data_IF_491433412165
#
_entry.id   IF_491433412165
#
_cell.length_a   1.000
_cell.length_b   1.000
_cell.length_c   1.000
_cell.angle_alpha   90.00
_cell.angle_beta   90.00
_cell.angle_gamma   90.00
#
_symmetry.space_group_name_H-M   'P 1'
#
loop_
_entity.id
_entity.type
_entity.pdbx_description
1 polymer ?
#
# COMPACT_ATOMS: atom_id res chain seq x y z
N UNK A 1 -20.57 -10.82 -3.86
CA UNK A 1 -19.88 -10.83 -2.93
C UNK A 1 -18.33 -10.38 -3.51
N UNK A 2 -17.73 -9.53 -2.41
CA UNK A 2 -16.37 -8.67 -3.26
C UNK A 2 -15.69 -9.77 -3.57
N UNK A 3 -15.01 -9.73 -4.35
CA UNK A 3 -13.26 -10.62 -4.64
C UNK A 3 -12.17 -9.89 -4.75
N UNK A 4 -11.41 -10.17 -4.95
CA UNK A 4 -9.67 -9.89 -5.09
C UNK A 4 -9.44 -10.20 -5.72
N UNK A 5 -8.55 -9.66 -6.74
CA UNK A 5 -7.24 -9.79 -7.83
C UNK A 5 -6.38 -9.05 -7.88
N UNK A 6 -5.01 -9.77 -7.57
CA UNK A 6 -3.83 -9.42 -7.78
C UNK A 6 -3.42 -8.78 -9.14
N UNK A 7 -3.36 -7.63 -9.28
CA UNK A 7 -3.06 -6.55 -10.24
C UNK A 7 -1.01 -6.62 -10.42
N UNK A 8 -0.40 -6.48 -9.65
CA UNK A 8 0.61 -6.65 -9.58
C UNK A 8 1.28 -7.73 -8.49
N UNK A 9 1.97 -8.15 -8.20
CA UNK A 9 2.69 -9.02 -6.74
C UNK A 9 3.11 -8.59 -6.16
N UNK A 10 3.27 -8.53 -4.59
CA UNK A 10 4.45 -8.01 -4.28
C UNK A 10 5.63 -8.44 -3.66
N UNK A 11 7.30 -8.17 -3.69
CA UNK A 11 8.57 -9.10 -3.42
C UNK A 11 9.49 -7.62 -2.83
N UNK A 12 10.33 -8.03 -2.43
CA UNK A 12 11.19 -6.91 -2.30
C UNK A 12 12.89 -7.63 -2.80
N UNK A 13 13.88 -6.97 -3.00
CA UNK A 13 15.20 -7.19 -3.53
C UNK A 13 16.28 -5.96 -2.36
N UNK A 14 16.74 -6.50 -1.74
CA UNK A 14 17.46 -6.11 -0.62
C UNK A 14 18.92 -5.88 -1.48
N UNK A 15 19.46 -4.78 -1.44
CA UNK A 15 20.60 -4.60 -2.09
C UNK A 15 21.48 -3.91 -1.21
N UNK A 16 22.96 -3.46 -1.02
CA UNK A 16 23.87 -2.96 -0.50
C UNK A 16 24.02 -1.07 -0.83
N UNK A 17 23.10 -1.23 -2.16
CA UNK A 17 23.12 -0.14 -3.02
C UNK A 17 21.69 0.93 -2.71
N UNK A 18 20.76 -0.07 -1.76
CA UNK A 18 19.20 0.56 -1.77
C UNK A 18 18.73 -0.54 -1.64
N UNK A 19 16.90 -0.07 -1.40
CA UNK A 19 15.78 -1.32 -1.26
C UNK A 19 14.82 -0.82 -2.42
N UNK A 20 14.79 -1.69 -3.16
CA UNK A 20 13.69 -1.49 -4.36
C UNK A 20 12.75 -2.45 -3.60
N UNK A 21 11.81 -1.78 -2.81
CA UNK A 21 10.73 -2.37 -2.47
C UNK A 21 9.62 -2.38 -3.72
N UNK A 22 8.50 -3.20 -4.02
CA UNK A 22 7.61 -3.63 -4.65
C UNK A 22 6.54 -3.90 -4.03
N UNK A 23 5.52 -2.97 -3.68
CA UNK A 23 4.34 -3.52 -3.09
C UNK A 23 3.56 -3.99 -3.82
N UNK A 24 2.23 -5.20 -3.14
CA UNK A 24 1.37 -5.62 -4.04
C UNK A 24 0.48 -4.51 -4.50
N UNK A 25 -0.65 -4.37 -5.57
CA UNK A 25 -1.54 -3.87 -5.81
C UNK A 25 -2.55 -4.99 -6.11
N UNK A 26 -3.86 -4.65 -5.34
CA UNK A 26 -4.49 -5.14 -5.58
C UNK A 26 -6.13 -4.50 -6.28
N UNK A 27 -6.66 -5.26 -7.05
CA UNK A 27 -7.93 -4.82 -7.46
C UNK A 27 -9.44 -5.55 -6.90
N UNK A 28 -10.00 -4.72 -5.66
CA UNK A 28 -11.05 -5.36 -5.04
C UNK A 28 -12.45 -5.06 -5.94
N UNK A 29 -12.79 -5.78 -6.19
CA UNK A 29 -14.14 -5.64 -7.07
C UNK A 29 -15.57 -6.03 -6.38
N UNK A 30 -17.15 -5.51 -6.53
CA UNK A 30 -18.13 -5.75 -5.78
C UNK A 30 -18.73 -4.91 -5.32
N UNK A 31 -20.35 -5.16 -5.51
CA UNK A 31 -21.58 -3.92 -5.55
C UNK A 31 -21.66 -2.83 -4.41
N UNK A 32 -22.06 -1.97 -4.71
CA UNK A 32 -22.37 -1.07 -3.49
C UNK A 32 -23.73 -1.15 -2.86
N UNK A 33 -23.95 -0.01 -2.09
CA UNK A 33 -25.44 -0.27 -1.69
C UNK A 33 -26.53 -0.01 -2.07
N UNK A 34 -25.95 0.61 -3.27
CA UNK A 34 -27.36 0.87 -4.44
C UNK A 34 -26.87 -0.10 -5.52
N UNK A 35 -26.16 -1.17 -5.47
CA UNK A 35 -25.84 -2.36 -6.04
C UNK A 35 -25.15 -2.26 -7.75
N UNK A 36 -24.60 -1.30 -7.72
CA UNK A 36 -23.33 -0.60 -8.96
C UNK A 36 -22.34 -1.38 -8.18
N UNK A 37 -21.71 -2.23 -9.51
CA UNK A 37 -20.30 -2.57 -9.31
C UNK A 37 -18.96 -1.28 -9.05
N UNK A 38 -17.94 -1.92 -8.30
CA UNK A 38 -17.18 -0.74 -7.58
C UNK A 38 -15.85 -1.50 -8.09
N UNK A 39 -15.11 -0.70 -8.65
CA UNK A 39 -13.37 -1.13 -8.52
C UNK A 39 -12.68 -0.29 -8.06
N UNK A 40 -12.03 -0.81 -6.85
CA UNK A 40 -11.30 -0.37 -5.72
C UNK A 40 -9.91 -0.81 -5.53
N UNK A 41 -9.17 0.07 -6.30
CA UNK A 41 -7.37 -0.41 -5.98
C UNK A 41 -6.68 -0.04 -4.47
N UNK A 42 -6.24 -1.33 -3.85
CA UNK A 42 -5.60 -1.11 -3.12
C UNK A 42 -3.74 -0.82 -3.19
N UNK A 43 -3.46 -0.07 -2.62
CA UNK A 43 -1.85 0.46 -3.49
C UNK A 43 -1.86 0.85 -4.81
N UNK A 44 -0.61 1.75 -4.91
CA UNK A 44 -0.55 2.38 -6.57
C UNK A 44 0.65 1.65 -6.73
N UNK A 45 1.64 1.52 -5.93
CA UNK A 45 2.94 1.03 -6.24
C UNK A 45 3.95 2.49 -6.51
N UNK A 46 5.17 2.35 -6.68
CA UNK A 46 5.94 3.11 -6.93
C UNK A 46 5.58 3.76 -8.82
N UNK A 47 6.54 4.59 -9.54
CA UNK A 47 6.42 5.42 -10.62
C UNK A 47 7.09 4.07 -11.78
N UNK A 48 7.89 3.13 -10.74
CA UNK A 48 8.63 2.17 -11.66
C UNK A 48 7.88 1.30 -11.93
N UNK A 49 7.03 0.88 -11.52
CA UNK A 49 5.79 -0.08 -11.37
C UNK A 49 5.04 0.34 -13.27
N UNK A 50 4.74 2.06 -13.28
CA UNK A 50 3.72 2.38 -14.28
C UNK A 50 2.77 1.60 -15.16
N UNK A 51 3.94 0.96 -15.73
CA UNK A 51 4.06 0.39 -17.64
C UNK A 51 3.47 -0.99 -16.99
N UNK A 52 3.61 -1.72 -16.11
CA UNK A 52 3.07 -3.13 -15.76
C UNK A 52 1.68 -2.28 -15.04
N UNK A 53 1.81 -1.80 -13.99
CA UNK A 53 -0.09 -1.62 -14.02
C UNK A 53 -0.80 -0.96 -15.15
N UNK A 54 -0.89 -0.47 -15.98
CA UNK A 54 -1.12 -0.32 -17.20
C UNK A 54 -1.61 -1.46 -18.02
N UNK A 55 -0.91 -2.29 -17.97
CA UNK A 55 -0.97 -3.85 -18.46
C UNK A 55 -1.56 -4.55 -17.86
N UNK A 56 -1.86 -4.66 -16.26
CA UNK A 56 -2.41 -5.41 -15.51
C UNK A 56 -4.24 -4.72 -15.81
N UNK A 57 -4.17 -3.49 -15.51
CA UNK A 57 -5.45 -3.21 -16.24
C UNK A 57 -6.16 -3.58 -17.10
N UNK A 58 -5.61 -3.39 -18.11
CA UNK A 58 -5.99 -3.35 -19.57
C UNK A 58 -5.92 -5.16 -20.04
N UNK A 59 -5.50 -6.26 -18.76
CA UNK A 59 -5.99 -7.52 -18.67
C UNK A 59 -7.44 -7.90 -17.89
N UNK A 60 -8.16 -6.67 -17.08
CA UNK A 60 -8.74 -6.64 -16.71
C UNK A 60 -9.87 -6.34 -17.43
N UNK A 61 -9.63 -5.95 -18.65
CA UNK A 61 -10.54 -4.74 -19.42
C UNK A 61 -10.40 -3.16 -19.37
N UNK A 62 -9.99 -2.92 -18.07
CA UNK A 62 -9.85 -1.41 -17.36
C UNK A 62 -9.05 -0.89 -17.52
N UNK A 63 -9.34 0.99 -17.68
CA UNK A 63 -8.77 1.94 -17.42
C UNK A 63 -8.42 2.54 -16.62
N UNK A 64 -7.37 3.84 -16.58
CA UNK A 64 -7.56 4.12 -15.54
C UNK A 64 -8.94 5.38 -14.91
N UNK A 65 -9.32 5.23 -15.73
CA UNK A 65 -10.52 5.79 -15.89
C UNK A 65 -12.15 5.07 -15.28
N UNK A 66 -11.81 3.76 -14.95
CA UNK A 66 -12.76 2.75 -14.68
C UNK A 66 -12.66 2.19 -12.91
N UNK A 67 -11.31 3.19 -12.55
CA UNK A 67 -11.06 2.83 -11.09
C UNK A 67 -11.92 3.79 -10.13
N UNK A 68 -12.77 3.49 -9.08
CA UNK A 68 -13.89 4.50 -8.57
C UNK A 68 -12.85 4.83 -7.52
N UNK A 69 -12.10 4.00 -6.57
CA UNK A 69 -11.49 4.31 -5.54
C UNK A 69 -9.92 3.74 -5.33
N UNK A 70 -9.47 4.54 -4.45
CA UNK A 70 -7.65 4.10 -4.50
C UNK A 70 -7.75 3.97 -2.91
N UNK A 71 -7.90 2.94 -2.06
CA UNK A 71 -7.50 3.02 -1.14
C UNK A 71 -6.00 2.99 -0.90
N UNK A 72 -4.90 3.59 -0.04
CA UNK A 72 -4.06 3.66 0.60
C UNK A 72 -3.81 2.88 1.90
N UNK A 73 -3.06 2.03 2.00
CA UNK A 73 -2.21 1.50 3.11
C UNK A 73 -1.73 2.34 4.14
N UNK A 74 -0.79 2.92 3.38
CA UNK A 74 -0.02 4.30 3.99
C UNK A 74 0.72 4.83 2.59
N UNK A 75 1.74 6.00 3.58
CA UNK A 75 1.51 7.07 2.25
C UNK A 75 3.23 6.89 1.96
N UNK A 76 4.20 5.64 2.12
CA UNK A 76 5.40 5.61 1.32
C UNK A 76 5.29 5.37 -0.03
N UNK A 77 6.75 5.39 -0.55
CA UNK A 77 6.88 6.22 -1.99
C UNK A 77 6.34 5.26 -2.89
N UNK A 78 6.79 3.67 -1.95
CA UNK A 78 6.08 2.89 -2.92
C UNK A 78 5.22 1.88 -2.99
N UNK A 79 4.02 2.61 -2.28
CA UNK A 79 2.51 2.35 -2.18
C UNK A 79 2.10 3.64 -2.81
N UNK A 80 2.35 4.76 -2.92
CA UNK A 80 1.97 6.25 -3.38
C UNK A 80 2.00 6.82 -4.70
N UNK A 81 2.97 6.69 -5.33
CA UNK A 81 3.91 7.18 -5.96
C UNK A 81 2.53 7.21 -7.65
N UNK A 82 1.98 6.35 -7.56
CA UNK A 82 0.63 6.03 -8.98
C UNK A 82 -0.34 6.44 -8.89
N UNK A 83 -0.53 7.25 -7.94
CA UNK A 83 -2.58 7.63 -6.94
C UNK A 83 -2.51 8.51 -8.86
N UNK A 84 -1.52 9.55 -9.27
CA UNK A 84 -1.72 10.32 -10.56
C UNK A 84 -2.47 9.64 -11.75
N UNK A 85 -2.64 8.38 -11.74
CA UNK A 85 -3.09 7.69 -12.68
C UNK A 85 -4.56 7.67 -12.69
N UNK A 86 -5.57 7.88 -11.69
CA UNK A 86 -6.38 7.20 -11.52
C UNK A 86 -7.38 8.66 -11.16
N UNK A 87 -7.45 9.28 -12.52
CA UNK A 87 -8.50 11.06 -12.34
C UNK A 87 -9.20 11.06 -12.15
N UNK A 88 -10.23 9.92 -11.96
CA UNK A 88 -11.70 9.86 -11.28
C UNK A 88 -11.95 8.96 -10.10
N UNK A 89 -10.61 8.32 -9.66
CA UNK A 89 -11.38 7.85 -8.36
C UNK A 89 -10.93 9.05 -7.17
N UNK A 90 -11.62 8.21 -5.89
CA UNK A 90 -11.70 9.52 -4.67
C UNK A 90 -10.08 8.59 -4.14
N UNK A 91 -9.48 9.12 -3.31
CA UNK A 91 -8.88 8.81 -2.28
C UNK A 91 -8.98 8.57 -1.05
N UNK A 92 -8.50 7.18 -0.50
CA UNK A 92 -9.18 6.85 0.56
C UNK A 92 -7.61 6.28 1.74
N UNK A 93 -7.89 7.14 2.95
CA UNK A 93 -6.97 6.97 3.60
C UNK A 93 -7.09 7.86 5.08
N UNK A 94 -5.66 6.91 5.92
CA UNK A 94 -6.42 7.24 7.54
C UNK A 94 -6.09 8.88 7.35
N UNK A 95 -6.44 9.83 8.48
CA UNK A 95 -6.67 10.88 8.73
C UNK A 95 -4.88 11.18 8.97
N UNK A 96 -4.59 10.16 9.79
CA UNK A 96 -3.02 10.11 10.70
C UNK A 96 -1.79 10.29 9.42
N UNK A 97 -2.39 9.41 8.70
CA UNK A 97 -0.93 8.75 7.69
C UNK A 97 -1.61 10.26 6.81
N UNK A 98 -2.54 11.11 6.35
CA UNK A 98 -2.60 12.04 5.27
C UNK A 98 -1.94 13.31 6.15
N UNK A 99 -1.94 13.99 7.67
CA UNK A 99 -1.19 14.20 8.42
C UNK A 99 0.19 14.09 8.29
N UNK A 100 0.57 12.89 8.62
CA UNK A 100 2.18 12.81 9.13
C UNK A 100 2.53 13.11 7.43
N UNK A 101 2.25 12.40 6.43
CA UNK A 101 2.85 12.30 5.14
C UNK A 101 2.91 13.97 4.43
N UNK A 102 2.66 15.44 4.88
CA UNK A 102 2.96 16.71 5.10
C UNK A 102 3.93 17.22 5.79
N UNK A 103 4.40 16.68 6.68
CA UNK A 103 5.60 17.02 7.72
C UNK A 103 5.77 15.28 8.28
N UNK A 104 6.37 14.53 7.26
CA UNK A 104 6.96 13.25 7.90
C UNK A 104 8.34 13.78 8.78
N UNK A 105 8.81 12.52 9.78
CA UNK A 105 9.92 12.65 10.44
C UNK A 105 11.54 13.23 9.91
N UNK A 106 12.16 14.17 10.08
CA UNK A 106 13.46 13.99 9.32
C UNK A 106 14.54 12.65 9.00
N UNK A 107 14.00 11.90 9.81
CA UNK A 107 14.92 10.69 9.26
C UNK A 107 13.35 9.28 8.91
N UNK A 108 12.87 9.76 8.14
CA UNK A 108 11.45 8.93 7.30
C UNK A 108 12.54 9.17 6.03
N UNK A 109 13.11 8.17 5.95
CA UNK A 109 13.60 7.75 4.24
C UNK A 109 12.71 7.42 3.29
N UNK A 110 11.24 6.83 3.82
CA UNK A 110 10.37 6.03 2.88
C UNK A 110 9.20 7.35 2.77
N UNK A 111 8.62 8.49 3.51
CA UNK A 111 7.99 9.02 3.23
C UNK A 111 8.55 10.27 2.46
N UNK A 112 8.74 10.70 1.67
CA UNK A 112 9.79 11.98 0.67
C UNK A 112 8.51 13.02 1.37
N UNK A 113 9.37 14.42 1.54
CA UNK A 113 8.64 15.36 1.43
C UNK A 113 7.69 15.97 1.07
N UNK A 114 7.59 15.54 -0.17
CA UNK A 114 6.78 16.00 -1.22
C UNK A 114 5.58 15.21 -1.28
N UNK A 115 5.37 13.97 -0.19
CA UNK A 115 4.54 13.47 -0.57
C UNK A 115 3.14 13.93 -0.26
N UNK A 116 2.92 14.69 0.81
CA UNK A 116 1.66 15.25 1.12
C UNK A 116 1.02 16.04 0.20
N UNK A 117 1.60 16.58 -0.96
CA UNK A 117 1.55 17.47 -1.94
C UNK A 117 0.74 16.58 -2.92
N UNK A 118 1.27 15.27 -3.17
CA UNK A 118 0.63 14.19 -4.22
C UNK A 118 -0.70 13.52 -4.02
N UNK A 119 -1.10 13.49 -1.90
CA UNK A 119 -2.01 12.67 -1.54
C UNK A 119 -3.73 14.22 -2.05
N UNK A 120 -3.00 15.22 -1.88
CA UNK A 120 -3.94 16.28 -2.15
C UNK A 120 -4.47 16.57 -3.74
N UNK A 121 -3.81 15.98 -4.57
CA UNK A 121 -4.23 15.93 -6.17
C UNK A 121 -5.35 15.22 -6.69
N UNK A 122 -5.92 13.73 -5.73
CA UNK A 122 -6.93 13.60 -5.66
C UNK A 122 -8.10 14.13 -4.78
N UNK A 123 -9.28 13.92 -4.55
CA UNK A 123 -10.69 14.09 -3.75
C UNK A 123 -9.79 13.13 -2.21
N UNK A 124 -9.73 14.09 -1.48
CA UNK A 124 -9.62 12.73 -0.35
C UNK A 124 -10.84 12.55 1.04
N UNK A 125 -11.03 11.17 0.61
CA UNK A 125 -12.07 10.54 1.92
C UNK A 125 -11.23 9.94 2.90
N UNK A 126 -11.17 10.52 4.32
CA UNK A 126 -10.11 10.25 5.49
C UNK A 126 -11.34 9.15 5.88
N UNK A 127 -10.67 7.86 6.20
CA UNK A 127 -11.45 6.36 6.70
C UNK A 127 -10.19 6.38 8.03
N UNK A 128 -10.90 5.92 9.12
CA UNK A 128 -10.92 4.97 10.30
C UNK A 128 -11.37 3.72 10.31
N UNK A 129 -10.65 2.93 11.62
CA UNK A 129 -10.65 1.51 11.84
C UNK A 129 -12.56 1.30 12.18
N UNK A 130 -12.74 0.47 11.30
CA UNK A 130 -14.49 -0.21 11.49
C UNK A 130 -15.25 0.49 10.54
N UNK A 131 -14.95 1.43 9.41
CA UNK A 131 -15.46 2.31 8.56
C UNK A 131 -15.82 1.06 7.75
N UNK A 132 -16.85 1.12 6.53
CA UNK A 132 -17.40 0.38 5.39
C UNK A 132 -16.81 1.38 3.91
N UNK A 133 -15.95 0.48 3.07
CA UNK A 133 -15.79 1.04 1.93
C UNK A 133 -17.19 1.31 1.01
N UNK A 134 -17.35 -0.28 0.88
CA UNK A 134 -18.57 -0.36 0.15
C UNK A 134 -18.77 -2.01 1.15
N UNK A 135 -20.38 -2.39 0.82
CA UNK A 135 -20.60 -3.61 1.63
C UNK A 135 -19.65 -4.92 1.76
N UNK A 136 -19.39 -5.43 2.96
CA UNK A 136 -18.29 -6.23 3.23
C UNK A 136 -16.59 -6.07 2.12
N UNK A 137 -16.11 -4.85 2.41
CA UNK A 137 -15.18 -4.26 2.01
C UNK A 137 -14.68 -3.02 3.38
N UNK A 138 -14.05 -3.87 4.54
CA UNK A 138 -13.95 -2.81 5.47
C UNK A 138 -12.52 -2.09 5.74
N UNK A 139 -12.56 -1.47 6.70
CA UNK A 139 -10.90 -1.02 6.88
C UNK A 139 -10.57 -1.41 8.63
N UNK A 140 -9.56 -1.51 8.46
CA UNK A 140 -9.26 -2.10 9.91
C UNK A 140 -7.27 -1.33 10.25
N UNK A 141 -7.78 -0.60 11.69
CA UNK A 141 -6.69 0.26 12.12
C UNK A 141 -5.55 -1.06 12.51
N UNK A 142 -4.28 -0.19 11.85
CA UNK A 142 -2.83 -1.32 11.86
C UNK A 142 -1.44 -0.47 12.13
N UNK A 143 -1.73 0.55 12.74
CA UNK A 143 -0.63 1.26 13.30
C UNK A 143 0.45 0.93 13.81
N UNK A 144 1.77 1.43 13.13
CA UNK A 144 2.69 1.21 13.90
C UNK A 144 3.94 1.50 13.08
N UNK A 145 3.64 0.95 12.01
CA UNK A 145 4.59 0.86 10.32
C UNK A 145 4.92 2.30 10.06
N UNK A 146 3.35 2.63 9.95
CA UNK A 146 3.05 4.31 10.01
C UNK A 146 1.76 4.81 11.01
N UNK A 147 2.24 6.32 11.47
CA UNK A 147 1.24 6.38 12.00
C UNK A 147 -0.53 6.46 11.95
N UNK A 148 -0.81 6.29 10.67
CA UNK A 148 -2.19 5.99 10.51
C UNK A 148 -2.16 4.36 9.16
N UNK A 149 -1.55 3.38 9.35
CA UNK A 149 -1.49 2.56 8.69
C UNK A 149 -2.75 1.60 8.78
N UNK A 150 -3.43 1.45 7.96
CA UNK A 150 -4.63 0.60 7.80
C UNK A 150 -4.44 -0.81 6.74
N UNK A 151 -5.04 -1.40 6.93
CA UNK A 151 -5.79 -2.40 6.24
C UNK A 151 -7.06 -2.32 5.47
N UNK A 152 -7.35 -3.36 4.56
CA UNK A 152 -8.42 -4.13 3.95
C UNK A 152 -8.98 -4.71 4.57
N UNK A 153 -10.15 -5.56 4.87
CA UNK A 153 -10.64 -6.42 5.26
C UNK A 153 -11.72 -6.84 4.04
N UNK A 154 -11.64 -7.85 3.38
CA UNK A 154 -12.61 -8.66 2.69
C UNK A 154 -13.65 -9.96 2.58
N UNK A 155 -14.67 -9.71 2.20
CA UNK A 155 -15.29 -10.50 2.69
C UNK A 155 -15.70 -11.28 1.66
N UNK A 156 -14.60 -12.59 0.98
CA UNK A 156 -14.52 -13.42 -0.28
C UNK A 156 -15.21 -14.82 0.22
N UNK A 157 -15.74 -15.51 -0.71
CA UNK A 157 -16.18 -16.79 -0.86
C UNK A 157 -15.20 -17.79 -0.15
N UNK A 158 -14.30 -17.23 -0.12
CA UNK A 158 -13.02 -18.15 0.21
C UNK A 158 -12.33 -17.86 2.26
N UNK A 159 -13.22 -16.86 2.70
CA UNK A 159 -13.42 -16.45 3.92
C UNK A 159 -13.10 -15.05 3.94
N UNK A 160 -12.36 -14.73 5.41
CA UNK A 160 -12.15 -13.56 5.54
C UNK A 160 -10.27 -12.61 5.33
N UNK A 161 -10.37 -12.35 4.21
CA UNK A 161 -9.43 -11.96 3.24
C UNK A 161 -8.76 -10.87 4.37
N UNK A 162 -7.82 -10.44 4.43
CA UNK A 162 -6.86 -9.31 4.77
C UNK A 162 -5.76 -8.55 3.95
N UNK A 163 -5.66 -7.24 3.38
CA UNK A 163 -4.89 -6.45 2.89
C UNK A 163 -4.00 -5.69 3.61
N UNK A 164 -3.13 -5.99 4.21
CA UNK A 164 -2.26 -5.13 5.38
C UNK A 164 -1.16 -4.11 5.08
N UNK A 165 -1.31 -4.27 3.78
CA UNK A 165 0.26 -3.02 3.04
C UNK A 165 1.28 -3.26 4.12
N UNK A 166 2.04 -2.21 4.54
CA UNK A 166 3.15 -3.00 5.54
C UNK A 166 2.81 -2.86 6.73
N UNK A 167 1.97 -3.25 7.43
CA UNK A 167 1.72 -3.66 9.35
C UNK A 167 2.25 -4.91 8.93
N UNK A 168 2.08 -5.82 8.03
CA UNK A 168 2.72 -7.36 7.91
C UNK A 168 2.72 -7.51 6.44
N UNK A 169 3.94 -7.01 6.05
CA UNK A 169 4.62 -7.40 4.40
C UNK A 169 5.23 -7.85 3.78
N UNK A 170 5.32 -9.28 4.50
CA UNK A 170 5.87 -10.64 4.38
C UNK A 170 5.63 -11.63 5.50
N UNK A 171 5.55 -12.76 4.53
CA UNK A 171 5.23 -14.34 5.59
C UNK A 171 5.93 -14.34 6.64
N UNK A 172 6.91 -14.17 6.95
CA UNK A 172 7.73 -14.35 7.87
C UNK A 172 7.10 -13.61 9.15
N UNK A 173 6.97 -12.23 8.89
CA UNK A 173 6.37 -11.64 9.85
C UNK A 173 5.58 -11.99 10.55
N UNK A 174 4.35 -12.82 10.14
CA UNK A 174 2.96 -13.70 10.26
C UNK A 174 4.14 -14.97 11.68
N UNK A 175 4.97 -14.82 11.49
CA UNK A 175 5.78 -16.15 12.34
C UNK A 175 6.39 -15.48 12.92
N UNK A 176 7.39 -14.40 13.37
CA UNK A 176 8.17 -14.02 14.04
C UNK A 176 7.53 -12.77 15.13
N UNK A 177 6.06 -12.71 14.00
CA UNK A 177 5.57 -11.04 15.24
C UNK A 177 6.04 -9.66 15.46
N UNK A 178 7.21 -9.90 14.38
CA UNK A 178 7.89 -8.43 14.39
C UNK A 178 7.86 -8.13 13.22
N UNK A 179 7.58 -6.76 13.17
CA UNK A 179 7.64 -5.81 11.81
C UNK A 179 9.32 -5.66 11.64
N UNK A 180 9.81 -5.52 10.57
CA UNK A 180 11.33 -4.90 10.34
C UNK A 180 11.18 -3.66 10.67
N UNK A 181 10.46 -2.94 9.40
CA UNK A 181 10.88 -1.45 9.70
C UNK A 181 9.34 -0.75 10.12
N UNK A 182 9.96 0.27 11.51
CA UNK A 182 9.20 0.93 12.23
C UNK A 182 9.46 2.00 12.28
N UNK A 183 8.40 2.73 11.51
CA UNK A 183 7.98 4.79 11.82
C UNK A 183 7.32 5.34 12.48
N UNK A 184 6.93 4.61 13.43
CA UNK A 184 5.76 4.82 14.16
C UNK A 184 5.77 4.43 15.49
N UNK A 185 5.54 3.50 15.62
CA UNK A 185 5.56 2.65 17.30
C UNK A 185 5.59 1.44 16.84
N UNK A 186 6.36 0.44 17.49
CA UNK A 186 7.01 -0.70 17.63
C UNK A 186 5.72 -1.50 18.90
N UNK A 187 5.26 -1.26 19.70
CA UNK A 187 4.26 -1.68 20.51
C UNK A 187 3.26 -2.40 19.56
N UNK A 188 2.54 -0.76 19.07
CA UNK A 188 1.82 -0.71 18.34
C UNK A 188 1.57 -2.04 16.89
N UNK A 189 3.24 -1.38 16.18
CA UNK A 189 3.36 -2.46 15.13
C UNK A 189 2.93 -4.13 15.08
N UNK A 190 3.51 -4.27 16.51
CA UNK A 190 3.55 -6.13 17.19
C UNK A 190 1.81 -5.92 17.05
N UNK A 191 1.14 -5.36 18.05
CA UNK A 191 -0.42 -5.30 18.15
C UNK A 191 -1.22 -5.35 16.97
N UNK A 192 -0.68 -4.67 16.07
CA UNK A 192 -1.29 -4.46 14.69
C UNK A 192 -1.32 -5.91 13.55
N UNK A 193 0.05 -6.44 14.28
CA UNK A 193 0.26 -8.02 13.58
C UNK A 193 -0.83 -9.23 14.24
N UNK A 194 -0.63 -9.28 15.42
CA UNK A 194 -1.47 -9.83 16.21
C UNK A 194 -3.13 -10.12 15.68
N UNK A 195 -3.24 -8.68 15.67
CA UNK A 195 -5.23 -8.23 15.21
C UNK A 195 -5.05 -8.89 13.61
N UNK A 196 -3.97 -8.97 12.95
CA UNK A 196 -4.42 -9.23 11.39
C UNK A 196 -4.73 -10.98 11.34
N UNK A 197 -3.52 -11.35 12.33
CA UNK A 197 -4.05 -12.97 12.30
C UNK A 197 -4.66 -13.55 13.29
N UNK A 198 -5.34 -12.86 14.00
CA UNK A 198 -6.59 -13.02 14.81
C UNK A 198 -7.91 -12.88 13.89
N UNK A 199 -8.19 -11.52 12.87
CA UNK A 199 -9.25 -11.48 12.25
C UNK A 199 -9.30 -12.06 10.86
N UNK A 200 -8.03 -13.10 10.06
CA UNK A 200 -8.22 -13.09 8.96
C UNK A 200 -7.69 -14.92 8.52
N UNK A 201 -8.31 -15.48 7.66
CA UNK A 201 -8.22 -16.34 7.43
C UNK A 201 -6.94 -16.41 6.07
N UNK A 202 -7.02 -15.50 5.18
CA UNK A 202 -6.33 -14.96 4.15
C UNK A 202 -5.66 -13.91 4.35
N UNK A 203 -4.07 -13.47 3.68
CA UNK A 203 -3.39 -12.50 4.29
C UNK A 203 -2.77 -11.89 2.80
N UNK A 204 -2.79 -10.83 2.21
CA UNK A 204 -2.41 -10.31 1.07
C UNK A 204 -1.12 -9.03 1.40
N UNK A 205 0.07 -9.00 1.62
CA UNK A 205 0.56 -8.83 2.50
C UNK A 205 1.52 -7.98 1.70
N UNK A 206 2.01 -6.71 2.42
CA UNK A 206 2.41 -5.23 0.74
C UNK A 206 4.10 -5.91 -0.07
N UNK A 207 4.59 -6.91 0.75
CA UNK A 207 5.47 -7.07 -0.08
C UNK A 207 5.98 -8.64 -0.03
N UNK A 208 4.71 -9.73 -0.06
CA UNK A 208 5.16 -11.07 -0.47
C UNK A 208 3.70 -11.14 -0.94
N UNK A 209 4.05 -12.74 -1.53
CA UNK A 209 2.59 -13.41 -1.82
C UNK A 209 1.77 -13.49 -1.28
N UNK A 210 0.09 -13.57 -1.40
CA UNK A 210 -0.57 -13.62 -0.44
C UNK A 210 -0.06 -15.11 -0.11
N UNK A 211 -1.10 -16.02 1.26
CA UNK A 211 -0.20 -16.94 1.97
C UNK A 211 -2.03 -17.02 3.34
N UNK A 212 -1.49 -18.28 3.48
CA UNK A 212 -2.44 -18.44 4.60
C UNK A 212 -1.71 -18.84 5.80
N UNK A 213 -1.94 -19.00 7.24
CA UNK A 213 -1.23 -19.86 8.29
C UNK A 213 -2.27 -21.15 8.19
N UNK A 214 -1.58 -21.91 8.65
CA UNK A 214 -2.08 -23.25 8.45
C UNK A 214 -1.93 -23.24 10.06
N UNK A 215 -2.61 -24.44 10.66
CA UNK A 215 -3.44 -24.25 12.32
C UNK A 215 -1.73 -25.11 13.27
N UNK A 216 -0.60 -25.51 12.12
CA UNK A 216 0.69 -25.64 12.67
C UNK A 216 1.63 -24.54 12.83
N UNK A 217 1.15 -23.35 12.28
CA UNK A 217 1.98 -22.16 12.01
C UNK A 217 2.88 -22.21 10.72
N UNK A 218 2.75 -22.90 9.81
CA UNK A 218 2.98 -22.91 8.94
C UNK A 218 2.82 -21.88 7.38
N UNK A 219 3.55 -21.58 6.63
CA UNK A 219 2.39 -20.68 5.66
C UNK A 219 2.33 -21.48 4.33
N UNK A 220 1.18 -21.10 3.89
CA UNK A 220 0.77 -21.82 2.74
C UNK A 220 0.43 -20.69 2.10
N UNK A 221 1.61 -20.47 0.64
CA UNK A 221 0.99 -19.63 -0.26
C UNK A 221 0.28 -20.06 -1.09
N UNK A 222 -0.34 -19.06 -1.33
CA UNK A 222 -1.61 -19.36 -2.54
C UNK A 222 -1.45 -19.04 -4.08
N UNK A 223 -0.30 -18.19 -3.88
CA UNK A 223 0.65 -17.96 -5.42
C UNK A 223 2.01 -18.48 -5.51
N UNK A 224 2.50 -19.14 -6.97
CA UNK A 224 3.74 -19.02 -7.21
C UNK A 224 4.52 -17.98 -7.19
N UNK A 225 6.09 -17.58 -6.61
CA UNK A 225 6.93 -17.25 -7.19
C UNK A 225 7.54 -17.21 -8.25
N UNK A 226 7.52 -15.90 -9.36
CA UNK A 226 8.20 -15.77 -10.28
C UNK A 226 8.84 -14.36 -10.58
N UNK A 227 9.95 -14.35 -10.86
CA UNK A 227 11.07 -13.16 -11.04
C UNK A 227 12.31 -13.03 -11.96
N UNK A 228 12.10 -12.54 -13.13
CA UNK A 228 13.24 -12.96 -14.07
C UNK A 228 13.89 -11.49 -13.55
N UNK A 229 15.27 -11.30 -13.49
CA UNK A 229 16.05 -10.40 -13.28
C UNK A 229 17.17 -10.35 -15.03
N UNK A 230 17.15 -9.08 -15.11
CA UNK A 230 17.70 -8.83 -16.68
C UNK A 230 18.54 -7.72 -16.40
N UNK A 231 19.69 -7.87 -17.32
CA UNK A 231 20.78 -7.21 -17.73
C UNK A 231 22.01 -7.29 -16.27
N UNK A 232 21.53 -8.54 -15.43
CA UNK A 232 22.55 -8.55 -14.69
C UNK A 232 23.33 -10.65 -15.14
N UNK A 233 24.39 -10.96 -15.02
CA UNK A 233 24.67 -12.29 -15.27
C UNK A 233 24.95 -12.78 -14.06
N UNK A 234 24.44 -14.11 -13.60
CA UNK A 234 25.37 -14.79 -11.84
C UNK A 234 26.64 -14.76 -11.94
N UNK A 235 27.28 -14.78 -12.83
CA UNK A 235 28.78 -14.61 -12.60
C UNK A 235 29.39 -13.17 -13.08
N UNK A 236 29.05 -12.38 -13.54
CA UNK A 236 29.39 -10.42 -13.28
C UNK A 236 30.14 -10.73 -11.93
N UNK A 237 31.30 -9.62 -12.28
CA UNK A 237 32.46 -10.01 -11.00
C UNK A 237 31.73 -8.54 -9.91
N UNK A 238 31.97 -9.19 -8.68
CA UNK A 238 31.04 -8.40 -7.87
C UNK A 238 29.74 -8.48 -7.30
N UNK A 239 28.93 -9.19 -7.84
CA UNK A 239 27.26 -9.86 -7.88
C UNK A 239 27.49 -10.55 -6.66
N UNK A 240 26.98 -10.71 -5.73
CA UNK A 240 27.04 -11.73 -4.76
C UNK A 240 25.63 -11.86 -4.25
N UNK A 241 25.25 -12.74 -3.67
CA UNK A 241 23.76 -13.36 -3.00
C UNK A 241 24.25 -13.77 -1.84
N UNK A 242 23.31 -12.87 -1.05
CA UNK A 242 23.07 -13.53 0.32
C UNK A 242 21.91 -13.96 1.01
N UNK A 243 21.99 -14.41 2.17
CA UNK A 243 21.23 -15.53 2.62
C UNK A 243 20.24 -13.71 3.29
N UNK A 244 18.58 -14.40 2.40
CA UNK A 244 17.71 -13.34 2.36
C UNK A 244 16.84 -13.55 3.93
N UNK A 245 17.41 -14.86 4.65
CA UNK A 245 16.26 -15.31 5.72
C UNK A 245 16.00 -14.26 6.94
N UNK A 246 16.60 -13.03 7.04
CA UNK A 246 16.18 -12.27 7.53
C UNK A 246 16.83 -10.83 7.51
N UNK A 247 15.32 -9.60 7.63
CA UNK A 247 16.19 -8.29 7.52
C UNK A 247 16.35 -7.91 9.16
N UNK A 248 17.45 -7.30 9.22
CA UNK A 248 17.45 -7.04 10.63
C UNK A 248 16.79 -6.10 10.83
N UNK A 249 16.12 -5.50 12.29
CA UNK A 249 14.99 -4.87 12.40
C UNK A 249 15.62 -3.79 12.48
N UNK A 250 14.95 -2.44 11.82
CA UNK A 250 15.01 -0.81 12.10
C UNK A 250 13.85 -0.20 12.88
N UNK A 251 14.54 1.00 13.15
CA UNK A 251 13.15 1.44 14.23
C UNK A 251 14.09 2.88 13.86
N UNK A 252 13.14 3.73 13.32
CA UNK A 252 13.32 4.74 12.76
C UNK A 252 13.94 5.56 14.34
N UNK A 253 15.21 6.43 13.89
CA UNK A 253 15.80 7.05 14.70
C UNK A 253 15.05 8.12 15.30
N UNK A 254 14.62 8.76 16.35
CA UNK A 254 13.73 10.05 17.25
C UNK A 254 12.72 9.59 17.40
N UNK A 255 12.36 8.42 16.67
CA UNK A 255 10.35 7.62 17.19
C UNK A 255 9.97 8.28 18.23
N UNK A 256 10.56 8.61 19.45
CA UNK A 256 9.99 8.72 20.85
C UNK A 256 9.78 9.90 20.57
N UNK A 257 10.17 11.16 19.90
CA UNK A 257 10.09 12.85 19.35
C UNK A 257 8.51 12.49 18.57
N UNK A 258 8.02 11.52 17.61
CA UNK A 258 7.59 12.00 16.22
C UNK A 258 5.72 12.05 16.69
N UNK A 259 5.61 11.38 17.96
CA UNK A 259 4.05 11.57 18.26
C UNK A 259 4.08 13.39 18.91
N UNK A 260 4.89 13.88 20.11
CA UNK A 260 5.07 14.87 20.01
C UNK A 260 5.06 16.15 18.77
N UNK A 261 5.83 15.94 17.98
CA UNK A 261 5.98 16.82 16.55
C UNK A 261 5.05 16.51 15.69
N UNK A 262 3.94 15.45 16.10
CA UNK A 262 2.96 15.12 15.41
C UNK A 262 2.11 16.11 15.67
N UNK A 263 1.71 16.11 16.83
CA UNK A 263 0.74 17.11 18.44
C UNK A 263 0.96 18.28 17.71
N UNK A 264 2.00 18.55 18.15
CA UNK A 264 2.65 20.26 17.94
C UNK A 264 2.55 20.71 16.37
N UNK A 265 2.50 20.26 15.11
CA UNK A 265 2.69 21.04 14.33
C UNK A 265 1.07 20.46 13.71
N UNK A 266 0.01 20.42 13.89
CA UNK A 266 -0.91 20.02 13.73
C UNK A 266 -1.98 21.31 12.61
N UNK A 267 -1.59 22.15 13.43
CA UNK A 267 -2.24 23.89 13.02
C UNK A 267 -1.63 23.69 11.57
N UNK A 268 -0.18 23.81 11.38
CA UNK A 268 0.73 24.06 10.15
C UNK A 268 0.14 23.10 9.41
N UNK A 269 0.01 21.96 9.68
CA UNK A 269 0.19 20.96 8.48
C UNK A 269 -2.04 20.87 7.77
N UNK A 270 -2.86 21.77 8.77
CA UNK A 270 -4.42 21.73 8.56
C UNK A 270 -4.18 23.08 7.06
N UNK A 271 -3.46 23.84 7.88
CA UNK A 271 -2.76 25.39 6.86
C UNK A 271 -2.61 25.09 5.89
N UNK A 272 -1.11 24.09 5.60
CA UNK A 272 -0.57 23.85 4.49
C UNK A 272 -1.53 22.59 3.87
N UNK A 273 -2.46 21.80 4.10
CA UNK A 273 -3.49 21.09 3.38
C UNK A 273 -4.70 22.02 2.90
N UNK A 274 -4.94 23.12 3.18
CA UNK A 274 -5.54 23.85 2.14
C UNK A 274 -5.58 24.75 1.37
N UNK A 275 -3.96 24.82 1.26
CA UNK A 275 -3.12 25.61 0.49
C UNK A 275 -2.51 24.81 -0.52
N UNK A 276 -2.63 23.40 -0.78
CA UNK A 276 -2.40 22.43 -1.87
C UNK A 276 -2.70 23.37 -3.24
N UNK A 277 -2.14 23.57 -4.06
CA UNK A 277 -2.49 23.90 -5.21
C UNK A 277 -2.96 22.62 -5.80
N UNK A 278 -3.86 22.87 -7.13
CA UNK A 278 -4.62 21.53 -7.83
C UNK A 278 -3.97 21.59 -8.89
N UNK A 279 -2.99 20.49 -9.81
CA UNK A 279 -2.65 20.51 -10.50
C UNK A 279 -3.87 19.70 -11.75
N UNK A 280 -4.16 21.37 -12.45
CA UNK A 280 -4.97 21.03 -13.35
C UNK A 280 -4.46 19.84 -14.77
N UNK A 281 -4.70 18.74 -14.88
CA UNK A 281 -3.98 18.41 -16.09
C UNK A 281 -4.65 18.58 -17.29
N UNK A 282 -3.27 18.85 -18.36
CA UNK A 282 -3.85 19.22 -20.09
C UNK A 282 -5.76 18.51 -20.14
N UNK A 283 -5.91 19.55 -20.94
CA UNK A 283 -7.28 18.53 -21.39
C UNK A 283 -6.93 17.36 -22.61
N UNK A 284 -7.87 16.66 -22.60
CA UNK A 284 -7.15 15.00 -23.42
C UNK A 284 -7.43 16.03 -24.89
N UNK A 285 -6.35 15.61 -25.76
CA UNK A 285 -6.67 15.76 -27.21
C UNK A 285 -7.86 14.65 -27.58
N UNK A 286 -8.62 16.07 -28.33
CA UNK A 286 -9.14 15.33 -29.51
C UNK A 286 -9.10 14.27 -29.95
N UNK A 287 -9.18 13.26 -29.94
CA UNK A 287 -9.05 11.91 -30.74
C UNK A 287 -9.16 12.56 -32.31
N UNK A 288 -8.43 12.95 -32.98
CA UNK A 288 -7.77 13.01 -34.47
C UNK A 288 -8.71 11.85 -35.19
N UNK A 289 -9.42 12.16 -36.15
CA UNK A 289 -10.13 11.40 -36.81
C UNK A 289 -9.78 10.08 -37.57
N UNK A 290 -10.12 9.11 -36.62
CA UNK A 290 -9.59 7.38 -37.37
C UNK A 290 -8.92 7.94 -38.55
N UNK A 291 -8.47 7.48 -39.41
CA UNK A 291 -7.84 7.48 -40.40
C UNK A 291 -8.30 5.82 -41.04
N UNK A 292 -9.51 6.16 -41.97
CA UNK A 292 -10.05 4.87 -42.71
C UNK A 292 -9.02 4.20 -42.99
#
# INVERSE_FOLDING_TARGET
>A
MPTIDILLPGFAIDTDQGYPAFCGVFLVRGPDAAGRERNIIIDAAHVGRRPFLWKALDRHGLTAEDIDTVVLTHAHWDHVQNIDLFPRATLVLHPDERRYAHLPHANDWATPAWTGLLLEQLPVREVTDGEEIIPGVGVIGLPGHSPGSIGVIVQTEHGRAAITGDALHFAYVARTRRNPLVFWDADQAAHSIERVLTVSDLIYPGHDRPFRLTAAGDIDYLESFELTLTGLRPDDHGLAFADASARPLWVMPGIQEQRTLYEKNAEDIRRRISRVPRVVPPAPREAGPANG
#
